data_IF_502001307749
#
_entry.id   IF_502001307749
#
_cell.length_a   1.000
_cell.length_b   1.000
_cell.length_c   1.000
_cell.angle_alpha   90.00
_cell.angle_beta   90.00
_cell.angle_gamma   90.00
#
_symmetry.space_group_name_H-M   'P 1'
#
loop_
_entity.id
_entity.type
_entity.pdbx_description
1 polymer ?
#
# COMPACT_ATOMS: atom_id res chain seq x y z
N UNK A 1 -39.74 -22.49 19.22
CA UNK A 1 -40.13 -21.02 19.68
C UNK A 1 -39.46 -20.76 20.86
N UNK A 2 -38.42 -20.62 21.14
CA UNK A 2 -37.33 -20.16 22.53
C UNK A 2 -37.47 -18.93 22.72
N UNK A 3 -38.20 -17.57 23.10
CA UNK A 3 -37.90 -16.74 23.39
C UNK A 3 -36.74 -16.31 24.38
N UNK A 4 -35.87 -16.09 24.08
CA UNK A 4 -34.43 -15.03 24.30
C UNK A 4 -35.05 -14.03 25.22
N UNK A 5 -34.60 -13.68 26.56
CA UNK A 5 -35.26 -12.57 27.31
C UNK A 5 -33.45 -11.78 27.29
N UNK A 6 -34.46 -10.71 27.26
CA UNK A 6 -32.97 -9.35 26.75
C UNK A 6 -31.96 -9.42 28.52
N UNK A 7 -30.91 -9.71 28.56
CA UNK A 7 -29.96 -9.68 29.50
C UNK A 7 -30.26 -7.81 30.12
N UNK A 8 -30.62 -7.61 31.30
CA UNK A 8 -30.41 -5.89 31.47
C UNK A 8 -28.75 -5.65 31.56
N UNK A 9 -28.42 -4.43 30.85
CA UNK A 9 -27.75 -4.24 31.21
C UNK A 9 -27.07 -3.39 32.39
N UNK A 10 -26.24 -4.05 33.46
CA UNK A 10 -25.73 -2.93 34.31
C UNK A 10 -25.39 -1.96 34.07
N UNK A 11 -25.89 -0.50 34.48
CA UNK A 11 -25.54 0.78 34.45
C UNK A 11 -24.66 1.15 35.63
N UNK A 12 -23.30 0.81 35.52
CA UNK A 12 -22.02 1.56 36.90
C UNK A 12 -21.46 2.80 35.91
N UNK A 13 -21.61 3.94 36.11
CA UNK A 13 -20.99 4.67 35.89
C UNK A 13 -19.40 5.03 34.83
N UNK A 14 -20.33 5.40 33.52
CA UNK A 14 -19.55 5.66 32.68
C UNK A 14 -19.96 6.49 31.80
N UNK A 15 -19.04 7.97 31.56
CA UNK A 15 -19.18 9.06 31.28
C UNK A 15 -19.79 8.75 29.34
N UNK A 16 -21.22 9.75 29.63
CA UNK A 16 -22.13 9.74 28.54
C UNK A 16 -21.04 10.69 27.45
N UNK A 17 -21.27 10.05 26.44
CA UNK A 17 -20.86 10.65 25.04
C UNK A 17 -21.48 11.66 25.30
N UNK A 18 -20.40 12.73 24.81
CA UNK A 18 -21.08 13.99 24.67
C UNK A 18 -21.90 14.10 23.62
N UNK A 19 -22.60 15.45 23.93
CA UNK A 19 -24.09 15.29 23.28
C UNK A 19 -23.97 15.70 21.58
N UNK A 20 -22.64 15.63 21.32
CA UNK A 20 -22.46 16.57 19.69
C UNK A 20 -22.13 15.02 19.31
N UNK A 21 -21.07 14.41 19.93
CA UNK A 21 -21.04 12.67 19.03
C UNK A 21 -22.07 12.16 19.05
N UNK A 22 -23.66 12.13 19.79
CA UNK A 22 -24.61 11.67 19.48
C UNK A 22 -25.39 12.33 18.30
N UNK A 23 -25.17 13.56 18.16
CA UNK A 23 -25.84 14.43 17.45
C UNK A 23 -25.30 14.06 15.74
N UNK A 24 -23.81 14.27 16.07
CA UNK A 24 -22.71 13.32 14.78
C UNK A 24 -23.63 12.39 14.27
N UNK A 25 -23.31 11.05 15.05
CA UNK A 25 -23.92 9.55 14.94
C UNK A 25 -25.21 10.05 14.21
N UNK A 26 -26.62 10.73 14.89
CA UNK A 26 -27.50 10.90 14.28
C UNK A 26 -27.77 11.32 13.30
N UNK A 27 -27.24 12.68 12.64
CA UNK A 27 -26.79 13.18 11.10
C UNK A 27 -26.21 12.39 10.41
N UNK A 28 -25.37 11.73 10.72
CA UNK A 28 -24.67 10.80 9.92
C UNK A 28 -25.61 9.27 9.11
N UNK A 29 -26.52 8.77 10.24
CA UNK A 29 -27.49 7.82 10.27
C UNK A 29 -28.54 8.18 9.44
N UNK A 30 -29.07 9.79 9.59
CA UNK A 30 -30.26 10.39 8.74
C UNK A 30 -29.98 10.86 7.24
N UNK A 31 -28.29 10.50 6.91
CA UNK A 31 -28.04 10.46 5.31
C UNK A 31 -29.07 9.54 4.63
N UNK A 32 -30.12 10.64 3.51
CA UNK A 32 -30.85 9.18 2.95
C UNK A 32 -29.76 8.45 2.08
N UNK A 33 -29.87 7.38 2.01
CA UNK A 33 -29.45 6.30 0.60
C UNK A 33 -29.19 6.67 -0.69
N UNK A 34 -30.21 7.49 -1.39
CA UNK A 34 -30.39 8.56 -2.13
C UNK A 34 -28.76 9.43 -2.25
N UNK A 35 -28.61 10.23 -1.42
CA UNK A 35 -27.49 10.86 -1.36
C UNK A 35 -26.41 10.43 -1.21
N UNK A 36 -26.17 9.05 -0.95
CA UNK A 36 -24.72 8.33 -0.79
C UNK A 36 -24.52 7.77 -2.32
N UNK A 37 -25.82 7.43 -2.87
CA UNK A 37 -26.00 6.72 -4.59
C UNK A 37 -25.59 8.37 -5.04
N UNK A 38 -25.64 9.28 -5.25
CA UNK A 38 -26.04 10.56 -5.81
C UNK A 38 -24.17 11.08 -5.72
N UNK A 39 -23.67 10.59 -4.45
CA UNK A 39 -22.20 11.19 -4.46
C UNK A 39 -21.36 9.39 -5.13
N UNK A 40 -21.57 8.43 -5.18
CA UNK A 40 -21.24 7.79 -6.40
C UNK A 40 -21.08 7.90 -7.40
N UNK A 41 -22.13 8.32 -7.73
CA UNK A 41 -22.70 8.56 -9.42
C UNK A 41 -21.48 9.92 -10.15
N UNK A 42 -21.68 10.69 -8.96
CA UNK A 42 -20.96 12.43 -9.25
C UNK A 42 -18.93 11.80 -9.19
N UNK A 43 -18.80 11.34 -8.13
CA UNK A 43 -17.40 10.39 -8.01
C UNK A 43 -17.17 9.79 -9.58
N UNK A 44 -17.86 9.05 -9.47
CA UNK A 44 -17.88 8.15 -10.76
C UNK A 44 -17.68 9.01 -12.95
N UNK A 45 -18.23 9.98 -12.53
CA UNK A 45 -18.61 10.83 -13.55
C UNK A 45 -17.22 10.84 -14.25
N UNK A 46 -15.98 11.90 -13.82
CA UNK A 46 -14.57 11.85 -14.02
C UNK A 46 -14.32 10.48 -14.78
N UNK A 47 -14.08 9.40 -13.75
CA UNK A 47 -13.65 7.99 -14.19
C UNK A 47 -14.57 7.40 -15.51
N UNK A 48 -15.76 7.65 -15.80
CA UNK A 48 -16.53 7.41 -16.57
C UNK A 48 -16.27 7.46 -18.09
N UNK A 49 -15.67 8.78 -17.87
CA UNK A 49 -15.04 9.94 -18.95
C UNK A 49 -13.62 9.46 -19.19
N UNK A 50 -12.74 9.20 -18.57
CA UNK A 50 -11.83 8.37 -18.78
C UNK A 50 -11.68 7.45 -19.74
N UNK A 51 -12.38 6.59 -19.29
CA UNK A 51 -13.02 5.24 -19.82
C UNK A 51 -13.96 5.24 -21.28
N UNK A 52 -14.32 5.62 -21.27
CA UNK A 52 -15.01 6.44 -22.69
C UNK A 52 -13.83 6.52 -23.91
N UNK A 53 -13.06 7.48 -22.98
CA UNK A 53 -12.20 8.59 -23.84
C UNK A 53 -11.18 7.24 -24.14
N UNK A 54 -10.81 6.15 -23.39
CA UNK A 54 -10.01 5.31 -23.66
C UNK A 54 -10.75 4.59 -24.93
N UNK A 55 -10.95 4.15 -25.12
CA UNK A 55 -11.82 3.90 -26.89
C UNK A 55 -11.90 4.88 -27.75
N UNK A 56 -11.91 6.07 -27.46
CA UNK A 56 -12.10 7.46 -28.70
C UNK A 56 -11.12 7.58 -29.59
N UNK A 57 -10.73 7.58 -30.54
CA UNK A 57 -9.81 7.98 -31.52
C UNK A 57 -9.13 9.29 -31.37
N UNK A 58 -8.38 9.94 -31.70
CA UNK A 58 -7.90 11.35 -31.22
C UNK A 58 -8.28 12.49 -32.00
N UNK A 59 -9.16 12.44 -32.55
CA UNK A 59 -9.11 13.46 -33.08
C UNK A 59 -10.89 14.13 -32.62
N UNK A 60 -11.80 12.88 -32.14
CA UNK A 60 -12.95 12.70 -31.20
C UNK A 60 -12.98 13.16 -30.32
N UNK A 61 -11.51 12.82 -29.50
CA UNK A 61 -11.10 13.36 -28.01
C UNK A 61 -10.73 14.86 -27.70
N UNK A 62 -10.05 15.52 -29.09
CA UNK A 62 -9.62 16.83 -29.05
C UNK A 62 -10.79 17.96 -29.53
N UNK A 63 -11.98 17.17 -30.46
CA UNK A 63 -12.39 18.48 -30.78
C UNK A 63 -13.99 17.87 -29.87
N UNK A 64 -14.38 17.28 -29.04
CA UNK A 64 -15.28 16.38 -28.56
C UNK A 64 -15.29 16.37 -27.41
N UNK A 65 -16.35 16.40 -26.19
CA UNK A 65 -16.92 15.68 -25.69
C UNK A 65 -17.34 14.52 -24.75
N UNK A 66 -16.42 13.59 -23.79
CA UNK A 66 -16.68 12.13 -23.89
C UNK A 66 -18.21 11.97 -23.36
N UNK A 67 -19.04 12.81 -23.54
CA UNK A 67 -20.20 12.83 -23.58
C UNK A 67 -20.75 12.75 -25.16
N UNK A 68 -20.74 13.14 -26.23
CA UNK A 68 -20.63 12.85 -27.22
C UNK A 68 -20.01 11.79 -27.72
N UNK A 69 -20.37 10.88 -27.55
CA UNK A 69 -19.78 9.23 -27.88
C UNK A 69 -20.90 8.67 -29.45
N UNK A 70 -19.99 8.52 -30.56
CA UNK A 70 -20.12 7.95 -31.71
C UNK A 70 -19.91 6.71 -31.81
N UNK A 71 -20.47 6.07 -32.52
CA UNK A 71 -20.20 4.45 -32.96
C UNK A 71 -19.05 4.46 -34.08
N UNK A 72 -18.66 5.22 -34.71
CA UNK A 72 -17.38 5.57 -36.04
C UNK A 72 -16.66 6.31 -35.37
N UNK A 73 -16.35 6.89 -33.92
CA UNK A 73 -15.02 7.02 -32.72
C UNK A 73 -14.48 6.32 -32.31
N UNK A 74 -15.32 5.03 -32.32
CA UNK A 74 -14.63 4.12 -30.91
C UNK A 74 -13.91 3.07 -32.13
N UNK A 75 -12.31 3.11 -31.04
CA UNK A 75 -11.44 2.38 -31.95
C UNK A 75 -10.36 1.76 -30.59
N UNK A 76 -9.80 0.51 -30.74
CA UNK A 76 -8.98 -0.13 -30.12
C UNK A 76 -7.26 0.08 -30.08
N UNK A 77 -7.11 1.34 -31.19
CA UNK A 77 -5.95 1.47 -31.36
C UNK A 77 -4.84 2.28 -30.48
N UNK A 78 -5.79 3.05 -29.68
CA UNK A 78 -4.67 3.37 -28.59
C UNK A 78 -4.47 2.35 -27.62
N UNK A 79 -5.15 1.00 -27.46
CA UNK A 79 -4.59 0.24 -26.26
C UNK A 79 -3.39 -0.47 -27.47
N UNK A 80 -3.91 -0.56 -28.90
CA UNK A 80 -2.80 -0.82 -29.73
C UNK A 80 -1.25 -0.29 -29.63
N UNK A 81 -1.58 0.67 -29.46
CA UNK A 81 -0.27 1.85 -29.50
C UNK A 81 0.58 2.11 -28.11
N UNK A 82 -0.48 1.60 -27.19
CA UNK A 82 0.23 1.61 -25.48
C UNK A 82 0.81 0.39 -25.52
N UNK A 83 1.01 -0.59 -26.30
CA UNK A 83 1.17 -2.07 -26.06
C UNK A 83 2.58 -2.10 -27.17
N UNK A 84 2.34 -1.54 -28.02
CA UNK A 84 3.33 -1.22 -29.22
C UNK A 84 4.95 -1.27 -28.04
N UNK A 85 6.27 -1.60 -28.93
CA UNK A 85 7.52 -1.35 -28.29
C UNK A 85 8.23 0.03 -28.24
N UNK A 86 7.50 0.88 -28.89
CA UNK A 86 7.65 2.51 -28.88
C UNK A 86 7.22 2.68 -27.63
N UNK A 87 6.10 2.31 -26.97
CA UNK A 87 5.40 3.17 -25.74
C UNK A 87 5.60 2.48 -24.91
N UNK A 88 6.55 0.73 -24.71
CA UNK A 88 6.45 0.05 -23.47
C UNK A 88 6.11 0.00 -22.85
N UNK A 89 4.53 -0.06 -22.71
CA UNK A 89 3.73 -0.22 -21.46
C UNK A 89 3.40 -1.69 -20.92
N UNK A 90 3.76 -2.90 -21.86
CA UNK A 90 4.15 -3.99 -21.41
C UNK A 90 5.27 -4.20 -20.37
N UNK A 91 6.17 -3.46 -20.63
CA UNK A 91 7.42 -3.87 -19.88
C UNK A 91 7.52 -2.91 -18.67
N UNK A 92 7.02 -1.87 -18.57
CA UNK A 92 6.72 -1.10 -17.41
C UNK A 92 5.78 -1.65 -16.34
N UNK A 93 4.24 -2.23 -16.89
CA UNK A 93 3.36 -3.48 -15.99
C UNK A 93 4.38 -4.07 -15.16
N UNK A 94 5.55 -5.06 -15.72
CA UNK A 94 5.98 -6.00 -15.71
C UNK A 94 7.20 -5.51 -14.19
N UNK A 95 7.75 -3.95 -14.80
CA UNK A 95 8.45 -3.54 -14.09
C UNK A 95 7.35 -2.96 -12.74
N UNK A 96 6.36 -2.65 -12.77
CA UNK A 96 6.22 -2.70 -11.45
C UNK A 96 5.54 -3.69 -10.61
N UNK A 97 5.25 -4.25 -11.63
CA UNK A 97 5.14 -6.09 -10.74
C UNK A 97 6.53 -6.20 -9.83
N UNK A 98 7.29 -6.25 -10.47
CA UNK A 98 8.63 -6.40 -10.42
C UNK A 98 9.06 -5.48 -8.48
N UNK A 99 8.80 -4.65 -8.66
CA UNK A 99 8.62 -3.47 -7.67
C UNK A 99 7.93 -3.73 -6.53
N UNK A 100 6.12 -3.66 -7.08
CA UNK A 100 5.65 -3.91 -6.42
C UNK A 100 5.20 -5.16 -5.45
N UNK A 101 5.39 -5.83 -5.67
CA UNK A 101 5.61 -7.74 -5.34
C UNK A 101 6.71 -7.76 -4.41
N UNK A 102 7.91 -7.81 -4.41
CA UNK A 102 8.96 -7.85 -3.36
C UNK A 102 8.69 -6.68 -2.26
N UNK A 103 8.01 -5.50 -2.41
CA UNK A 103 7.87 -4.38 -1.29
C UNK A 103 6.60 -4.52 -0.80
N UNK A 104 5.63 -5.64 -1.51
CA UNK A 104 4.70 -6.26 -0.30
C UNK A 104 5.06 -7.28 0.56
N UNK A 105 5.56 -8.34 -0.64
CA UNK A 105 5.73 -9.70 0.66
C UNK A 105 7.24 -9.74 1.76
N UNK A 106 8.01 -8.94 1.05
CA UNK A 106 9.28 -9.08 2.40
C UNK A 106 9.06 -8.04 3.70
N UNK A 107 8.61 -6.83 3.60
CA UNK A 107 8.22 -5.99 4.73
C UNK A 107 7.21 -6.86 5.59
N UNK A 108 6.30 -7.42 4.92
CA UNK A 108 5.12 -8.41 5.90
C UNK A 108 5.49 -9.73 5.89
N UNK A 109 6.81 -10.08 5.94
CA UNK A 109 7.72 -11.29 5.95
C UNK A 109 8.18 -10.68 7.61
N UNK A 110 9.20 -9.99 7.55
CA UNK A 110 10.00 -9.60 8.24
C UNK A 110 9.23 -8.81 9.50
N UNK A 111 8.00 -7.67 9.35
CA UNK A 111 7.22 -7.77 10.18
C UNK A 111 6.37 -8.57 10.74
N UNK A 112 6.08 -8.99 10.61
CA UNK A 112 5.55 -10.60 11.18
C UNK A 112 6.16 -11.46 12.07
N UNK A 113 7.51 -11.40 11.92
CA UNK A 113 8.49 -11.88 12.81
C UNK A 113 8.81 -11.06 13.93
N UNK A 114 9.08 -9.77 13.66
CA UNK A 114 9.78 -8.53 14.19
C UNK A 114 7.95 -8.79 15.21
N UNK A 115 7.44 -8.17 14.57
CA UNK A 115 6.44 -7.66 15.92
C UNK A 115 5.72 -9.03 16.33
N UNK A 116 5.65 -10.01 16.33
CA UNK A 116 5.44 -11.53 16.90
C UNK A 116 6.94 -11.15 18.42
N UNK A 117 7.51 -10.84 17.79
CA UNK A 117 9.21 -10.95 18.53
C UNK A 117 8.89 -9.45 20.10
N UNK A 118 8.31 -8.47 19.29
CA UNK A 118 8.24 -7.65 20.49
C UNK A 118 6.83 -7.65 21.14
N UNK A 119 6.26 -8.62 20.78
CA UNK A 119 4.75 -9.31 21.62
C UNK A 119 4.57 -10.29 22.46
N UNK A 120 5.29 -11.05 22.23
CA UNK A 120 5.58 -12.73 22.65
C UNK A 120 7.04 -12.86 23.49
N UNK A 121 7.73 -12.33 23.10
CA UNK A 121 9.08 -12.45 23.44
C UNK A 121 9.51 -11.34 24.16
N UNK A 122 10.12 -12.21 25.82
CA UNK A 122 11.01 -11.44 26.23
C UNK A 122 12.84 -11.16 26.18
N UNK A 123 12.85 -9.62 26.06
CA UNK A 123 14.21 -9.82 25.99
C UNK A 123 14.50 -8.43 26.30
N UNK A 124 15.92 -7.75 26.66
CA UNK A 124 16.21 -6.87 26.91
C UNK A 124 16.15 -5.60 25.56
N UNK A 125 15.80 -4.48 26.31
CA UNK A 125 15.99 -3.37 25.52
C UNK A 125 14.50 -3.02 24.44
N UNK A 126 13.49 -4.21 24.72
CA UNK A 126 12.36 -4.96 23.92
C UNK A 126 11.29 -3.28 23.41
N UNK A 127 11.16 -2.74 24.63
CA UNK A 127 10.58 -1.29 24.91
C UNK A 127 10.76 -0.31 24.14
N UNK A 128 12.24 0.34 24.74
CA UNK A 128 12.96 0.74 23.47
C UNK A 128 13.11 1.09 22.36
N UNK A 129 13.56 -0.68 21.63
CA UNK A 129 14.10 -0.66 20.38
C UNK A 129 12.30 -0.32 19.48
N UNK A 130 11.51 -0.68 19.98
CA UNK A 130 10.02 -0.74 19.80
C UNK A 130 9.54 0.72 19.66
N UNK A 131 9.87 1.33 20.40
CA UNK A 131 9.39 2.73 20.38
C UNK A 131 10.29 3.63 19.35
N UNK A 132 11.31 3.14 19.35
CA UNK A 132 12.93 3.61 18.21
C UNK A 132 12.22 3.21 16.78
N UNK A 133 11.62 1.74 16.48
CA UNK A 133 11.08 1.55 15.30
C UNK A 133 9.60 2.15 14.70
N UNK A 134 8.63 3.09 16.16
CA UNK A 134 7.86 3.68 14.95
C UNK A 134 8.41 5.16 14.99
N UNK A 135 9.39 5.59 16.01
CA UNK A 135 9.59 6.94 16.03
C UNK A 135 10.10 7.09 14.34
N UNK A 136 10.70 5.98 13.68
CA UNK A 136 11.13 6.04 12.44
C UNK A 136 9.81 6.54 11.37
N UNK A 137 8.55 6.68 11.98
CA UNK A 137 7.25 6.89 11.18
C UNK A 137 7.18 8.15 10.64
N UNK A 138 8.05 9.14 12.04
CA UNK A 138 7.86 10.56 11.99
C UNK A 138 9.27 11.03 10.94
N UNK A 139 9.88 10.39 10.36
CA UNK A 139 10.54 10.47 9.16
C UNK A 139 9.63 11.01 7.85
N UNK A 140 10.05 12.11 7.33
CA UNK A 140 9.65 12.42 5.71
C UNK A 140 10.49 11.47 4.68
N UNK A 141 9.74 10.96 4.04
CA UNK A 141 10.00 9.80 2.75
C UNK A 141 10.89 11.02 2.06
N UNK A 142 10.33 12.25 1.57
CA UNK A 142 10.74 13.34 1.01
C UNK A 142 12.41 13.60 1.14
N UNK A 143 12.61 13.21 2.31
CA UNK A 143 13.88 14.30 3.23
C UNK A 143 14.86 12.65 2.98
N UNK A 144 14.44 11.98 3.31
CA UNK A 144 15.54 10.35 3.36
C UNK A 144 15.50 10.27 1.66
N UNK A 145 14.98 10.25 0.76
CA UNK A 145 14.99 9.50 -0.99
C UNK A 145 16.80 9.94 -1.47
N UNK A 146 16.60 11.47 -1.13
CA UNK A 146 17.89 11.86 -1.15
C UNK A 146 19.32 10.84 -1.28
N UNK A 147 19.50 11.04 0.61
CA UNK A 147 20.80 10.35 1.45
C UNK A 147 20.54 9.00 1.07
N UNK A 148 19.46 8.20 0.76
CA UNK A 148 19.06 6.76 0.23
C UNK A 148 19.76 6.93 -1.33
N UNK A 149 19.31 7.71 -2.06
CA UNK A 149 20.03 7.28 -3.35
C UNK A 149 21.62 7.41 -3.58
N UNK A 150 22.19 8.11 -2.53
CA UNK A 150 23.28 8.09 -2.19
C UNK A 150 24.27 7.18 -2.00
N UNK A 151 23.68 6.41 -0.88
CA UNK A 151 24.00 5.62 0.13
C UNK A 151 23.72 4.53 -1.16
N UNK A 152 22.82 4.34 -2.37
CA UNK A 152 22.60 3.06 -3.46
C UNK A 152 23.40 3.22 -4.08
N UNK A 153 24.08 4.71 -4.88
CA UNK A 153 25.40 5.00 -5.97
C UNK A 153 26.95 4.97 -5.43
N UNK A 154 26.99 5.13 -4.02
CA UNK A 154 28.24 4.95 -3.54
C UNK A 154 28.50 4.26 -2.14
N UNK A 155 27.62 3.28 -1.92
CA UNK A 155 27.79 3.21 -0.27
C UNK A 155 27.65 3.76 0.82
N UNK A 156 28.41 3.42 1.87
CA UNK A 156 28.44 4.14 3.12
C UNK A 156 30.13 4.26 3.06
N UNK A 157 31.05 5.38 3.60
CA UNK A 157 32.23 5.51 4.02
C UNK A 157 32.56 6.24 5.41
N UNK A 158 33.38 6.30 6.34
CA UNK A 158 33.85 6.71 7.29
C UNK A 158 35.00 7.21 7.15
N UNK A 159 35.01 8.37 6.94
CA UNK A 159 37.28 8.63 6.59
C UNK A 159 37.43 8.78 8.54
N UNK A 160 38.59 8.44 8.74
CA UNK A 160 39.04 9.06 10.05
C UNK A 160 39.68 10.27 9.65
N UNK A 161 39.80 11.67 9.62
CA UNK A 161 41.20 12.24 9.23
C UNK A 161 42.43 12.35 10.27
N UNK A 162 42.58 11.51 11.56
CA UNK A 162 43.43 11.59 12.34
C UNK A 162 44.29 10.20 11.95
N UNK A 163 43.45 9.56 11.53
CA UNK A 163 44.41 8.21 11.08
C UNK A 163 44.64 7.65 9.48
N UNK A 164 44.08 8.97 9.14
CA UNK A 164 44.14 8.61 7.47
C UNK A 164 43.50 7.24 6.81
N UNK A 165 42.81 7.04 7.74
CA UNK A 165 41.74 5.72 7.23
C UNK A 165 40.40 5.89 6.96
N UNK A 166 39.76 5.55 5.86
CA UNK A 166 38.76 4.93 5.38
C UNK A 166 37.79 3.78 5.79
N UNK A 167 37.24 3.52 6.47
CA UNK A 167 36.16 2.41 6.78
C UNK A 167 35.01 2.40 5.66
N UNK A 168 35.04 1.51 5.36
CA UNK A 168 34.03 0.93 4.20
C UNK A 168 32.78 0.65 5.47
N UNK A 169 31.66 1.44 5.66
CA UNK A 169 30.40 0.46 6.12
C UNK A 169 29.60 -0.24 5.61
N UNK A 170 29.33 0.85 4.76
CA UNK A 170 28.49 -0.30 3.71
C UNK A 170 29.02 -0.16 2.33
N UNK A 171 29.37 -1.33 1.80
CA UNK A 171 30.16 -1.45 0.30
C UNK A 171 29.18 -0.82 -1.11
N UNK A 172 29.53 -0.09 -2.03
CA UNK A 172 28.73 0.11 -3.20
C UNK A 172 28.19 -0.97 -3.56
N UNK A 173 26.93 -1.29 -3.59
CA UNK A 173 25.98 -2.53 -4.41
C UNK A 173 25.76 -1.76 -6.27
N UNK A 174 25.72 -0.91 -6.24
CA UNK A 174 25.43 0.01 -7.48
C UNK A 174 23.98 -0.25 -8.02
N UNK A 175 22.77 -0.07 -6.84
CA UNK A 175 21.72 -0.37 -6.70
C UNK A 175 20.76 0.89 -7.65
N UNK A 176 21.58 1.88 -7.42
CA UNK A 176 20.92 3.01 -8.32
C UNK A 176 20.54 2.69 -10.03
N UNK A 177 19.27 2.86 -10.33
CA UNK A 177 18.77 2.74 -11.50
C UNK A 177 18.04 1.83 -11.78
N UNK A 178 18.09 1.17 -10.86
CA UNK A 178 17.13 -0.67 -10.88
C UNK A 178 15.86 -0.58 -10.03
N UNK A 179 15.19 -1.44 -10.37
CA UNK A 179 13.71 -1.91 -9.91
C UNK A 179 14.30 -1.86 -8.18
N UNK A 180 15.24 -2.91 -7.79
CA UNK A 180 15.79 -3.22 -6.80
C UNK A 180 15.82 -1.97 -5.87
N UNK A 181 16.19 -0.89 -6.49
CA UNK A 181 16.48 0.12 -5.50
C UNK A 181 15.02 1.05 -5.03
N UNK A 182 14.55 0.66 -5.94
CA UNK A 182 12.77 1.55 -5.75
C UNK A 182 12.02 0.23 -4.87
N UNK A 183 12.15 -1.15 -4.65
CA UNK A 183 11.67 -2.24 -3.68
C UNK A 183 12.27 -1.88 -2.64
N UNK A 184 13.56 -1.99 -2.65
CA UNK A 184 14.09 -1.65 -1.21
C UNK A 184 13.80 -0.51 -0.23
N UNK A 185 14.00 0.57 -0.91
CA UNK A 185 13.55 1.67 -0.39
C UNK A 185 11.82 1.96 0.02
N UNK A 186 10.87 1.49 -0.75
CA UNK A 186 9.50 0.59 -0.54
C UNK A 186 9.53 0.28 0.81
N UNK A 187 10.48 -0.68 1.18
CA UNK A 187 10.48 -2.01 2.09
C UNK A 187 10.89 -1.40 3.40
N UNK A 188 11.87 -0.40 3.47
CA UNK A 188 12.41 0.15 4.69
C UNK A 188 11.31 1.38 4.93
N UNK A 189 10.37 2.09 4.05
CA UNK A 189 10.00 2.90 4.59
C UNK A 189 8.46 2.28 5.27
N UNK A 190 7.97 1.08 4.81
CA UNK A 190 7.16 -0.20 4.84
C UNK A 190 7.24 -0.04 6.61
N UNK A 191 8.68 -0.90 6.77
CA UNK A 191 8.97 -2.05 7.83
C UNK A 191 8.07 -0.86 9.47
N UNK A 192 8.25 0.57 9.87
CA UNK A 192 7.97 0.95 10.36
C UNK A 192 6.20 0.52 10.84
N UNK A 193 5.74 0.77 10.12
CA UNK A 193 4.32 0.79 10.29
C UNK A 193 3.71 -0.78 9.88
N UNK A 194 4.22 -1.53 9.38
CA UNK A 194 4.09 -2.88 9.41
C UNK A 194 4.31 -3.25 10.81
N UNK A 195 5.25 -2.91 11.45
CA UNK A 195 5.61 -3.67 12.69
C UNK A 195 4.67 -3.56 13.96
N UNK A 196 4.15 -1.88 13.71
CA UNK A 196 3.78 -1.25 14.03
C UNK A 196 2.03 -1.50 14.35
N UNK A 197 1.71 -1.79 13.01
CA UNK A 197 0.11 -2.25 13.03
C UNK A 197 -0.18 -4.07 13.25
N UNK A 198 0.54 -4.65 12.88
CA UNK A 198 0.98 -6.09 13.53
C UNK A 198 1.34 -6.40 14.40
N UNK A 199 2.10 -5.72 15.40
CA UNK A 199 2.40 -5.66 16.94
C UNK A 199 0.91 -5.74 17.49
N UNK A 200 -0.12 -4.42 16.94
CA UNK A 200 -0.86 -4.14 17.98
C UNK A 200 -2.26 -5.47 17.74
N UNK A 201 -2.51 -5.72 16.97
CA UNK A 201 -2.97 -6.91 16.62
C UNK A 201 -2.24 -7.94 17.14
N UNK A 202 -1.43 -8.59 17.04
CA UNK A 202 -0.97 -9.80 17.71
C UNK A 202 -0.57 -9.49 19.54
N UNK A 203 -0.19 -8.32 19.56
CA UNK A 203 -0.69 -7.93 21.19
C UNK A 203 -1.86 -8.42 21.57
N UNK A 204 -2.98 -8.09 20.77
CA UNK A 204 -4.25 -8.49 20.99
C UNK A 204 -5.19 -9.95 21.57
N UNK A 205 -4.19 -11.06 20.60
CA UNK A 205 -4.64 -12.52 20.72
C UNK A 205 -4.76 -12.35 22.23
N UNK A 206 -5.75 -13.31 22.10
CA UNK A 206 -5.76 -13.86 23.67
C UNK A 206 -4.97 -14.75 24.09
N UNK A 207 -4.10 -14.39 25.40
CA UNK A 207 -2.75 -14.95 26.20
C UNK A 207 -3.27 -16.46 26.24
N UNK A 208 -4.27 -17.04 26.68
CA UNK A 208 -5.03 -18.52 27.05
C UNK A 208 -4.46 -19.34 26.04
N UNK A 209 -4.77 -18.72 24.83
CA UNK A 209 -4.26 -19.72 23.29
C UNK A 209 -2.70 -20.03 24.03
N UNK A 210 -1.93 -18.87 23.80
CA UNK A 210 -0.40 -19.08 23.81
C UNK A 210 0.28 -19.88 24.98
N UNK A 211 -0.94 -20.04 26.29
CA UNK A 211 -0.50 -20.64 27.82
C UNK A 211 -0.73 -22.01 26.94
N UNK A 212 -2.08 -22.74 26.37
CA UNK A 212 -2.25 -23.85 26.05
C UNK A 212 -1.30 -24.53 25.35
N UNK A 213 -1.02 -23.41 23.90
CA UNK A 213 0.15 -23.78 23.18
C UNK A 213 1.56 -24.18 24.02
N UNK A 214 1.91 -23.64 25.01
CA UNK A 214 2.93 -24.06 25.28
C UNK A 214 3.04 -25.35 26.70
N UNK A 215 1.52 -25.98 27.14
CA UNK A 215 1.53 -26.70 27.82
C UNK A 215 1.38 -27.88 26.62
N UNK A 216 1.28 -28.07 25.69
CA UNK A 216 1.34 -28.91 24.70
C UNK A 216 2.66 -28.93 23.57
N UNK A 217 3.23 -28.61 24.29
CA UNK A 217 5.04 -28.31 24.42
C UNK A 217 5.22 -27.62 22.99
N UNK A 218 4.60 -26.36 22.88
CA UNK A 218 5.15 -25.88 21.35
C UNK A 218 6.21 -24.85 21.47
N UNK A 219 7.29 -24.66 21.12
CA UNK A 219 7.98 -23.64 20.95
C UNK A 219 7.68 -22.45 20.24
N UNK A 220 8.63 -20.92 20.11
CA UNK A 220 8.36 -19.72 19.95
C UNK A 220 7.74 -19.99 18.44
N UNK A 221 8.62 -20.93 17.39
CA UNK A 221 8.66 -21.18 16.28
C UNK A 221 7.28 -22.08 16.12
N UNK A 222 6.86 -22.75 15.99
CA UNK A 222 5.49 -23.49 16.33
C UNK A 222 4.29 -22.62 16.55
N UNK A 223 4.47 -21.84 17.29
CA UNK A 223 3.12 -20.83 17.90
C UNK A 223 3.26 -19.74 16.90
N UNK A 224 4.39 -19.37 15.82
CA UNK A 224 4.33 -18.42 15.16
C UNK A 224 3.85 -18.77 14.14
N UNK A 225 3.79 -20.11 14.07
CA UNK A 225 3.35 -20.45 12.06
C UNK A 225 2.20 -21.07 12.05
N UNK A 226 1.79 -21.99 13.46
CA UNK A 226 0.56 -22.73 13.53
C UNK A 226 -0.44 -22.13 14.06
N UNK A 227 -0.15 -20.90 15.11
CA UNK A 227 -0.75 -20.45 15.94
C UNK A 227 -1.32 -18.53 15.54
N UNK A 228 0.13 -18.11 15.38
CA UNK A 228 0.02 -16.42 15.39
C UNK A 228 -0.36 -16.33 13.71
N UNK A 229 0.51 -16.65 12.85
CA UNK A 229 0.17 -16.74 11.69
C UNK A 229 -0.87 -16.64 10.88
N UNK A 230 -1.53 -18.18 11.08
CA UNK A 230 -2.88 -17.96 10.60
C UNK A 230 -4.29 -16.97 11.57
N UNK A 231 -4.20 -16.55 12.51
CA UNK A 231 -5.11 -15.94 13.56
C UNK A 231 -4.61 -14.51 12.78
N UNK A 232 -3.63 -14.13 12.21
CA UNK A 232 -3.16 -12.75 11.71
C UNK A 232 -2.92 -12.64 10.45
N UNK A 233 -3.74 -13.23 9.78
CA UNK A 233 -4.06 -13.69 8.23
C UNK A 233 -5.33 -12.17 7.76
N UNK A 234 -5.86 -12.05 8.73
CA UNK A 234 -7.09 -10.35 8.19
C UNK A 234 -5.90 -9.47 8.36
N UNK A 235 -5.33 -9.05 9.58
CA UNK A 235 -4.48 -7.87 9.73
C UNK A 235 -3.00 -7.85 8.19
N UNK A 236 -3.00 -8.96 7.76
CA UNK A 236 -1.55 -9.22 6.95
C UNK A 236 -2.10 -8.78 5.50
N UNK A 237 -3.20 -9.11 4.92
CA UNK A 237 -3.81 -8.90 4.28
C UNK A 237 -4.41 -7.75 3.54
N UNK A 238 -5.24 -7.26 4.85
CA UNK A 238 -5.21 -5.58 4.79
C UNK A 238 -4.22 -4.85 4.60
N UNK A 239 -2.99 -5.20 5.35
CA UNK A 239 -1.37 -4.25 5.08
C UNK A 239 -1.02 -4.94 3.59
N UNK A 240 -0.74 -5.75 3.32
CA UNK A 240 -0.83 -6.56 1.80
C UNK A 240 -1.38 -6.14 0.57
N UNK A 241 -2.93 -4.99 0.80
CA UNK A 241 -3.82 -4.99 0.38
C UNK A 241 -2.67 -3.14 -0.07
N UNK A 242 -2.98 -2.48 0.87
CA UNK A 242 -2.39 -1.15 1.28
C UNK A 242 -0.79 -0.71 0.74
N UNK A 243 -0.13 -1.68 1.25
CA UNK A 243 1.23 -1.82 1.03
C UNK A 243 1.36 -1.73 -0.66
N UNK A 244 0.12 -2.79 -1.10
CA UNK A 244 0.35 -3.04 -2.60
C UNK A 244 0.03 -1.82 -3.54
N UNK A 245 -1.06 -1.38 -2.97
CA UNK A 245 -1.50 -0.23 -3.67
C UNK A 245 -0.65 1.50 -3.31
N UNK A 246 -0.10 1.39 -2.41
CA UNK A 246 1.02 2.49 -2.22
C UNK A 246 1.53 2.45 -3.02
N UNK A 247 2.51 1.22 -3.37
CA UNK A 247 3.74 0.94 -3.90
C UNK A 247 3.42 0.88 -5.63
N UNK A 248 2.25 -0.03 -6.17
CA UNK A 248 1.95 0.54 -7.17
C UNK A 248 1.52 1.71 -8.09
N UNK A 249 0.98 2.86 -6.92
CA UNK A 249 0.78 3.61 -7.68
C UNK A 249 1.54 4.93 -7.32
N UNK A 250 2.99 4.39 -6.72
CA UNK A 250 4.40 5.42 -6.40
C UNK A 250 5.04 6.22 -7.44
N UNK A 251 5.65 7.29 -7.81
CA UNK A 251 5.60 7.78 -8.95
C UNK A 251 7.18 8.42 -8.28
N UNK A 252 7.21 9.07 -7.40
CA UNK A 252 8.42 9.52 -6.59
C UNK A 252 9.40 8.54 -6.08
N UNK A 253 9.09 7.94 -5.32
CA UNK A 253 10.28 6.67 -5.07
C UNK A 253 10.80 6.24 -6.49
N UNK A 254 10.04 5.70 -7.28
CA UNK A 254 10.69 4.86 -8.62
C UNK A 254 10.96 6.13 -9.88
N UNK A 255 10.83 7.44 -9.65
CA UNK A 255 11.38 8.37 -10.66
C UNK A 255 12.54 8.78 -9.90
N UNK A 256 12.61 8.66 -8.42
CA UNK A 256 14.41 9.35 -8.08
C UNK A 256 14.91 8.01 -8.02
N UNK A 257 14.73 7.34 -7.83
CA UNK A 257 15.99 5.93 -7.34
C UNK A 257 15.92 5.11 -8.60
N UNK A 258 14.95 5.10 -10.07
CA UNK A 258 15.03 4.30 -11.39
C UNK A 258 15.94 5.67 -12.37
N UNK A 259 15.07 7.05 -11.91
CA UNK A 259 15.78 8.11 -13.07
C UNK A 259 15.74 7.68 -14.15
N UNK A 260 16.85 8.13 -14.81
CA UNK A 260 15.81 7.89 -16.65
C UNK A 260 16.00 6.76 -17.28
N UNK A 261 16.57 5.22 -16.55
CA UNK A 261 16.39 4.09 -16.84
C UNK A 261 14.97 3.52 -17.80
N UNK A 262 15.07 4.00 -18.74
CA UNK A 262 13.55 3.56 -18.96
C UNK A 262 13.20 2.63 -19.34
N UNK A 263 14.12 1.24 -19.57
CA UNK A 263 14.06 -0.32 -19.40
C UNK A 263 13.50 -1.05 -18.22
N UNK A 264 14.04 0.04 -16.71
CA UNK A 264 13.48 -0.17 -15.74
C UNK A 264 12.17 0.55 -14.76
N UNK A 265 11.84 1.34 -16.07
CA UNK A 265 10.61 2.33 -15.32
C UNK A 265 9.21 1.43 -15.11
N UNK A 266 8.99 2.09 -14.24
CA UNK A 266 7.31 1.05 -13.72
C UNK A 266 6.11 1.97 -14.45
N UNK A 267 4.93 1.64 -14.78
CA UNK A 267 4.02 2.37 -15.31
C UNK A 267 3.85 3.82 -15.34
N UNK A 268 3.73 4.34 -13.70
CA UNK A 268 3.48 5.38 -13.24
C UNK A 268 4.82 6.59 -13.98
N UNK A 269 5.83 6.13 -14.35
CA UNK A 269 6.51 7.09 -14.22
C UNK A 269 6.85 7.01 -16.07
N UNK A 270 6.43 6.12 -16.90
CA UNK A 270 6.05 5.96 -17.63
C UNK A 270 4.99 7.06 -18.21
N UNK A 271 3.59 6.63 -17.55
CA UNK A 271 2.59 7.64 -17.96
C UNK A 271 2.73 9.35 -17.54
N UNK A 272 3.62 9.08 -16.62
CA UNK A 272 3.93 10.92 -16.30
C UNK A 272 4.75 11.08 -17.77
N UNK A 273 5.91 10.78 -17.94
CA UNK A 273 6.78 10.89 -18.96
C UNK A 273 5.59 11.03 -20.59
N UNK A 274 5.19 10.20 -20.62
CA UNK A 274 3.85 10.11 -22.01
C UNK A 274 3.10 11.52 -22.05
N UNK A 275 2.47 11.98 -20.20
CA UNK A 275 1.80 13.13 -20.36
C UNK A 275 2.52 14.63 -20.36
N UNK A 276 4.18 14.40 -20.29
CA UNK A 276 4.97 15.32 -20.33
C UNK A 276 5.45 15.40 -21.77
N UNK A 277 4.96 15.12 -22.81
CA UNK A 277 5.00 15.14 -23.93
C UNK A 277 4.26 15.97 -25.06
N UNK A 278 3.85 16.92 -24.31
CA UNK A 278 3.40 18.37 -25.34
C UNK A 278 2.05 18.05 -25.79
N UNK A 279 1.47 17.07 -25.89
CA UNK A 279 0.03 16.72 -26.11
C UNK A 279 0.06 15.69 -27.69
N UNK A 280 1.67 15.04 -27.36
CA UNK A 280 1.84 14.42 -28.67
C UNK A 280 1.25 13.12 -28.51
N UNK A 281 1.06 12.76 -27.52
CA UNK A 281 0.12 11.31 -27.02
C UNK A 281 -0.90 11.07 -25.85
N UNK A 282 -1.74 12.33 -25.72
CA UNK A 282 -3.28 12.69 -25.47
C UNK A 282 -4.19 11.53 -25.18
N UNK A 283 -3.72 11.38 -26.25
CA UNK A 283 -5.38 10.17 -27.18
C UNK A 283 -4.68 8.91 -26.38
N UNK A 284 -3.45 7.90 -26.20
CA UNK A 284 -3.71 7.13 -25.65
C UNK A 284 -3.19 7.16 -24.05
N UNK A 285 -3.11 7.98 -23.17
CA UNK A 285 -3.12 8.30 -21.58
C UNK A 285 -4.13 7.90 -20.93
N UNK A 286 -5.68 8.14 -21.66
CA UNK A 286 -6.80 7.67 -21.29
C UNK A 286 -6.54 5.45 -21.28
N UNK A 287 -5.67 5.54 -22.13
CA UNK A 287 -5.97 3.76 -22.00
C UNK A 287 -5.04 3.63 -21.44
N UNK A 288 -3.63 3.78 -20.99
CA UNK A 288 -2.73 3.54 -20.12
C UNK A 288 -3.03 3.81 -18.77
N UNK A 289 -3.71 5.11 -18.55
CA UNK A 289 -4.55 5.24 -16.91
C UNK A 289 -5.64 3.85 -16.35
N UNK A 290 -6.06 3.47 -17.57
CA UNK A 290 -7.22 2.13 -17.56
C UNK A 290 -6.64 1.19 -17.79
N UNK A 291 -5.46 0.18 -17.89
CA UNK A 291 -4.55 -0.65 -17.57
C UNK A 291 -3.98 -0.57 -16.45
N UNK A 292 -3.50 0.65 -16.37
CA UNK A 292 -2.58 0.57 -15.15
C UNK A 292 -3.53 0.59 -13.69
N UNK A 293 -4.34 1.34 -13.61
CA UNK A 293 -5.94 1.11 -12.50
C UNK A 293 -6.30 -0.22 -12.75
N UNK A 294 -6.22 -0.92 -13.64
CA UNK A 294 -6.86 -2.51 -13.80
C UNK A 294 -6.27 -3.14 -13.06
N UNK A 295 -4.84 -3.50 -12.73
CA UNK A 295 -4.22 -4.20 -11.83
C UNK A 295 -4.28 -4.31 -10.50
N UNK A 296 -4.28 -3.00 -9.78
CA UNK A 296 -4.79 -2.42 -8.08
C UNK A 296 -6.08 -3.01 -8.06
N UNK A 297 -7.23 -2.69 -9.00
CA UNK A 297 -8.39 -3.30 -8.75
C UNK A 297 -8.50 -4.79 -8.74
N UNK A 298 -8.05 -5.64 -9.49
CA UNK A 298 -7.96 -6.84 -9.49
C UNK A 298 -7.72 -7.28 -8.11
N UNK A 299 -6.32 -6.89 -7.89
CA UNK A 299 -5.48 -6.75 -5.82
C UNK A 299 -6.80 -6.66 -5.33
N UNK A 300 -7.56 -5.79 -5.32
CA UNK A 300 -8.33 -5.22 -3.89
C UNK A 300 -9.70 -5.87 -4.18
N UNK A 301 -10.72 -6.56 -5.34
CA UNK A 301 -11.49 -6.98 -5.63
C UNK A 301 -11.30 -8.76 -4.88
N UNK A 302 -9.82 -9.28 -5.46
CA UNK A 302 -9.88 -10.31 -4.61
C UNK A 302 -9.19 -10.43 -3.84
N UNK A 303 -8.70 -9.54 -2.61
CA UNK A 303 -8.62 -9.49 -1.11
C UNK A 303 -9.43 -8.93 -0.40
N UNK A 304 -10.36 -8.49 -0.91
CA UNK A 304 -11.16 -6.91 -0.08
C UNK A 304 -12.35 -8.14 1.19
N UNK A 305 -12.61 -8.95 0.87
CA UNK A 305 -12.82 -10.15 1.75
C UNK A 305 -12.54 -10.05 3.01
N UNK A 306 -10.86 -10.24 3.29
CA UNK A 306 -9.93 -10.17 4.30
C UNK A 306 -9.68 -8.67 4.86
N UNK A 307 -9.84 -7.86 4.16
CA UNK A 307 -9.47 -6.46 4.46
C UNK A 307 -11.20 -5.79 4.87
N UNK A 308 -12.25 -6.43 4.93
CA UNK A 308 -13.20 -5.97 6.05
C UNK A 308 -13.38 -6.80 6.72
N UNK A 309 -12.39 -7.59 7.19
CA UNK A 309 -13.03 -8.58 8.32
C UNK A 309 -11.76 -8.10 9.09
N UNK A 310 -10.42 -7.26 8.65
CA UNK A 310 -9.66 -7.33 9.14
C UNK A 310 -9.64 -5.63 9.48
N UNK A 311 -10.18 -4.56 9.15
CA UNK A 311 -10.89 -3.32 9.69
C UNK A 311 -11.50 -3.77 10.84
N UNK A 312 -12.59 -4.36 10.59
CA UNK A 312 -13.84 -4.92 11.94
C UNK A 312 -13.24 -5.14 13.09
N UNK A 313 -12.44 -6.43 13.05
CA UNK A 313 -11.41 -7.17 14.33
C UNK A 313 -10.90 -5.84 15.10
N UNK A 314 -10.30 -4.68 14.77
CA UNK A 314 -9.99 -3.29 15.25
C UNK A 314 -10.65 -2.71 15.69
N UNK A 315 -12.19 -2.60 15.10
CA UNK A 315 -12.83 -1.50 15.52
C UNK A 315 -14.33 -2.05 16.68
N UNK A 316 -13.97 -3.29 17.51
CA UNK A 316 -14.72 -4.36 18.64
C UNK A 316 -14.16 -4.24 19.82
N UNK A 317 -13.40 -2.80 19.73
CA UNK A 317 -12.97 -2.95 21.63
C UNK A 317 -13.97 -1.39 21.97
N UNK A 318 -15.05 -1.78 21.72
CA UNK A 318 -15.93 -0.89 22.63
C UNK A 318 -16.90 -1.54 23.88
#
# INVERSE_FOLDING_TARGET
MSTIAPVAADTSSGDKPSGFINRTYALLRSIPTGILWLLVVIWSIPTLGLFINSFRNRDAQRNTGWWKVRPDELTLDNYDQIFSARAGLGQSLLNSAAIAIPATIIPIAIAAFAAYGFAWIDFKGRKPLFIATVALLAIPLQVALIPLLKLYVGGASLTLPLLDKTIVLIPDFNLAGSTTAAWLTHTGFAMPFAIFLLHNYISSLPKDLFEAARIDGANHFTIFWRLVLPLSVPVLAAFAIFQFLWTWNDFLIANTMIGANASQQPTTVLIANLAGDFGRNESILPAAAFVQAFVPLVVFFALQRYFVRGILAGSVKG
#
